data_IF_748532937754
#
_entry.id   IF_748532937754
#
_cell.length_a   1.000
_cell.length_b   1.000
_cell.length_c   1.000
_cell.angle_alpha   90.00
_cell.angle_beta   90.00
_cell.angle_gamma   90.00
#
_symmetry.space_group_name_H-M   'P 1'
#
loop_
_entity.id
_entity.type
_entity.pdbx_description
1 polymer ?
#
# COMPACT_ATOMS: atom_id res chain seq x y z
N UNK A 1 48.34 21.45 2.61
CA UNK A 1 47.68 20.91 1.53
C UNK A 1 46.57 20.22 2.25
N UNK A 2 46.04 20.31 2.92
CA UNK A 2 44.83 19.21 3.88
C UNK A 2 43.88 20.11 4.43
N UNK A 3 43.91 21.44 4.40
CA UNK A 3 42.86 22.23 5.36
C UNK A 3 41.17 23.07 4.30
N UNK A 4 42.04 22.80 3.06
CA UNK A 4 40.68 23.47 1.88
C UNK A 4 39.98 22.01 1.47
N UNK A 5 40.32 20.93 1.50
CA UNK A 5 39.23 19.84 0.91
C UNK A 5 38.64 19.76 2.03
N UNK A 6 38.50 19.61 3.14
CA UNK A 6 38.03 19.25 4.23
C UNK A 6 36.28 20.73 4.37
N UNK A 7 36.72 21.61 3.87
CA UNK A 7 35.78 22.62 3.98
C UNK A 7 35.09 22.80 2.77
N UNK A 8 35.09 22.11 1.95
CA UNK A 8 34.68 22.24 0.34
C UNK A 8 33.54 21.12 0.50
N UNK A 9 33.86 19.70 1.27
CA UNK A 9 33.24 18.72 1.49
C UNK A 9 31.75 19.07 2.52
N UNK A 10 32.15 19.69 3.83
CA UNK A 10 31.20 20.15 4.73
C UNK A 10 30.19 21.36 4.33
N UNK A 11 30.68 21.79 3.13
CA UNK A 11 29.70 23.31 2.67
C UNK A 11 28.89 22.48 1.47
N UNK A 12 29.23 21.85 0.39
CA UNK A 12 28.56 21.08 -0.15
C UNK A 12 27.22 20.17 0.12
N UNK A 13 27.62 19.35 1.02
CA UNK A 13 26.70 18.87 2.29
C UNK A 13 25.51 19.37 2.45
N UNK A 14 25.74 20.49 3.08
CA UNK A 14 24.93 21.23 3.83
C UNK A 14 24.13 22.18 2.73
N UNK A 15 23.94 22.73 2.07
CA UNK A 15 23.28 23.18 0.88
C UNK A 15 22.41 21.39 0.09
N UNK A 16 23.06 20.86 -0.32
CA UNK A 16 22.30 19.71 -0.25
C UNK A 16 21.16 19.30 0.93
N UNK A 17 21.34 19.22 1.98
CA UNK A 17 20.55 18.95 3.03
C UNK A 17 19.68 19.83 3.16
N UNK A 18 19.88 21.51 3.43
CA UNK A 18 18.66 22.31 3.13
C UNK A 18 17.85 22.66 2.15
N UNK A 19 18.34 21.92 0.58
CA UNK A 19 17.55 21.97 -0.53
C UNK A 19 16.55 20.59 -0.65
N UNK A 20 17.33 19.83 0.29
CA UNK A 20 16.23 18.29 0.76
C UNK A 20 15.50 18.53 1.86
N UNK A 21 15.75 19.59 2.67
CA UNK A 21 14.87 20.15 3.71
C UNK A 21 13.87 21.09 3.32
N UNK A 22 14.30 21.94 2.20
CA UNK A 22 13.35 22.46 1.56
C UNK A 22 12.08 21.80 0.51
N UNK A 23 12.68 21.25 -0.12
CA UNK A 23 12.00 19.80 -0.53
C UNK A 23 11.50 18.88 -0.25
N UNK A 24 11.70 18.58 1.11
CA UNK A 24 10.77 17.57 1.99
C UNK A 24 9.70 18.59 2.35
N UNK A 25 10.34 19.56 2.97
CA UNK A 25 8.79 20.65 3.56
C UNK A 25 7.67 20.89 1.88
N UNK A 26 8.04 21.61 1.34
CA UNK A 26 7.51 21.56 -0.26
C UNK A 26 6.40 20.30 -0.10
N UNK A 27 6.82 19.18 -0.15
CA UNK A 27 6.31 17.71 -0.28
C UNK A 27 5.61 17.41 0.89
N UNK A 28 5.52 17.90 1.96
CA UNK A 28 4.83 17.45 3.02
C UNK A 28 3.06 17.50 2.99
N UNK A 29 2.67 18.57 2.43
CA UNK A 29 1.00 18.74 2.56
C UNK A 29 0.46 17.74 0.97
N UNK A 30 0.92 16.53 0.52
CA UNK A 30 0.27 15.60 -1.04
C UNK A 30 0.67 14.44 -0.39
N UNK A 31 1.15 13.69 0.37
CA UNK A 31 1.71 12.72 -0.02
C UNK A 31 0.95 11.96 1.42
N UNK A 32 -0.10 11.01 1.60
CA UNK A 32 -0.66 10.22 2.37
C UNK A 32 -0.59 11.04 3.51
N UNK A 33 -0.93 12.62 3.49
CA UNK A 33 -0.35 13.06 5.51
C UNK A 33 -1.88 12.78 6.12
N UNK A 34 -3.25 12.73 5.14
CA UNK A 34 -4.11 12.33 5.81
C UNK A 34 -4.05 11.02 6.50
N UNK A 35 -3.48 10.07 5.91
CA UNK A 35 -3.53 8.43 6.21
C UNK A 35 -2.64 8.92 7.39
N UNK A 36 -1.08 9.07 7.01
CA UNK A 36 -0.33 9.48 8.79
C UNK A 36 -0.82 10.88 9.97
N UNK A 37 -2.37 11.47 9.34
CA UNK A 37 -2.77 11.88 10.38
C UNK A 37 -3.51 11.40 11.08
N UNK A 38 -4.21 10.46 10.31
CA UNK A 38 -5.32 9.13 11.43
C UNK A 38 -4.32 8.44 12.10
N UNK A 39 -2.61 8.01 11.64
CA UNK A 39 -1.43 7.30 12.54
C UNK A 39 -1.22 8.36 13.71
N UNK A 40 -0.80 9.76 13.67
CA UNK A 40 -1.07 10.63 14.99
C UNK A 40 -2.40 10.76 15.86
N UNK A 41 -2.76 10.36 15.41
CA UNK A 41 -4.57 10.51 16.04
C UNK A 41 -4.60 9.30 16.96
N UNK A 42 -4.10 8.47 16.52
CA UNK A 42 -4.17 6.62 16.56
C UNK A 42 -2.74 6.49 17.62
N UNK A 43 -1.73 7.18 17.74
CA UNK A 43 -1.26 7.11 18.22
C UNK A 43 0.35 5.79 17.81
N UNK A 44 0.05 6.11 16.58
CA UNK A 44 0.90 4.96 15.33
C UNK A 44 2.12 5.79 14.59
N UNK A 45 2.24 6.97 15.15
CA UNK A 45 2.92 7.71 13.87
C UNK A 45 4.09 7.85 14.81
N UNK A 46 5.41 6.95 14.57
CA UNK A 46 6.63 6.47 14.96
C UNK A 46 7.80 7.77 13.91
N UNK A 47 7.60 7.90 13.42
CA UNK A 47 8.33 9.21 12.37
C UNK A 47 9.31 10.02 12.82
N UNK A 48 8.57 10.82 13.64
CA UNK A 48 9.32 12.23 14.18
C UNK A 48 10.37 11.86 15.73
N UNK A 49 11.42 12.13 15.77
CA UNK A 49 12.23 11.89 17.11
C UNK A 49 11.59 12.66 18.49
N UNK A 50 11.05 12.70 19.12
CA UNK A 50 11.79 13.08 20.61
C UNK A 50 10.67 12.28 21.32
N UNK A 51 10.08 12.46 22.71
CA UNK A 51 9.52 12.30 23.45
C UNK A 51 8.33 11.51 23.47
N UNK A 52 7.39 12.13 21.85
CA UNK A 52 6.22 11.46 21.60
C UNK A 52 6.36 10.12 20.87
N UNK A 53 7.54 10.39 20.02
CA UNK A 53 7.83 8.88 19.55
C UNK A 53 8.46 7.99 20.53
N UNK A 54 8.28 7.99 21.43
CA UNK A 54 8.98 7.02 22.86
C UNK A 54 7.31 6.81 23.14
N UNK A 55 6.31 7.66 23.50
CA UNK A 55 5.13 7.32 24.16
C UNK A 55 4.02 6.52 22.90
N UNK A 56 4.00 6.71 21.76
CA UNK A 56 3.29 5.84 20.53
C UNK A 56 4.21 4.41 20.21
N UNK A 57 5.22 4.36 20.60
CA UNK A 57 6.15 3.28 20.88
C UNK A 57 5.62 2.33 21.96
N UNK A 58 5.55 3.09 23.14
CA UNK A 58 5.25 1.99 24.13
C UNK A 58 3.22 1.75 23.80
N UNK A 59 2.71 2.56 23.89
CA UNK A 59 1.24 2.29 22.87
C UNK A 59 1.09 1.17 22.33
N UNK A 60 2.13 1.63 21.31
CA UNK A 60 2.05 0.45 19.97
C UNK A 60 2.28 -0.71 20.57
N UNK A 61 3.35 -1.17 21.31
CA UNK A 61 3.48 -2.00 21.84
C UNK A 61 3.10 -2.79 22.69
N UNK A 62 2.73 -2.21 23.47
CA UNK A 62 0.99 -2.62 24.74
C UNK A 62 0.01 -3.15 24.11
N UNK A 63 -0.52 -2.84 22.80
CA UNK A 63 -1.47 -2.83 21.99
C UNK A 63 -0.78 -4.12 21.04
N UNK A 64 0.33 -3.81 20.33
CA UNK A 64 0.58 -5.58 19.40
C UNK A 64 0.37 -6.71 20.92
N UNK A 65 1.24 -6.93 21.98
CA UNK A 65 1.22 -7.39 22.92
C UNK A 65 -0.34 -8.03 23.11
N UNK A 66 -1.37 -6.93 23.61
CA UNK A 66 -2.93 -7.25 23.60
C UNK A 66 -2.67 -7.93 22.68
N UNK A 67 -2.65 -7.70 21.21
CA UNK A 67 -3.74 -8.51 20.38
C UNK A 67 -2.91 -9.59 19.96
N UNK A 68 -1.83 -9.96 20.40
CA UNK A 68 -0.81 -10.87 20.19
C UNK A 68 -1.66 -12.36 21.42
N UNK A 69 -1.80 -11.81 22.29
CA UNK A 69 -2.33 -12.48 23.43
C UNK A 69 -4.02 -12.82 22.63
N UNK A 70 -4.93 -12.01 22.20
CA UNK A 70 -6.05 -12.29 22.28
C UNK A 70 -6.07 -13.09 20.76
N UNK A 71 -5.06 -13.28 19.77
CA UNK A 71 -4.96 -14.00 18.63
C UNK A 71 -5.16 -15.45 19.45
N UNK A 72 -3.55 -15.55 20.52
CA UNK A 72 -3.36 -17.01 20.93
C UNK A 72 -4.29 -17.61 21.83
N UNK A 73 -5.20 -16.80 22.46
CA UNK A 73 -6.42 -17.40 23.25
C UNK A 73 -7.59 -17.75 22.27
N UNK A 74 -8.08 -16.87 20.99
CA UNK A 74 -9.28 -17.07 20.14
C UNK A 74 -8.78 -18.64 19.70
N UNK A 75 -7.13 -18.97 18.91
CA UNK A 75 -6.95 -19.96 18.67
C UNK A 75 -7.21 -21.01 19.43
N UNK A 76 -6.76 -21.04 20.66
CA UNK A 76 -6.65 -22.28 21.91
C UNK A 76 -8.20 -22.24 21.83
N UNK A 77 -9.09 -21.44 21.76
CA UNK A 77 -10.54 -21.60 21.99
C UNK A 77 -11.47 -22.39 20.84
N UNK A 78 -11.02 -21.71 19.61
CA UNK A 78 -11.13 -22.33 18.35
C UNK A 78 -10.91 -24.25 18.14
N UNK A 79 -9.52 -24.38 18.40
CA UNK A 79 -9.24 -25.77 18.67
C UNK A 79 -9.57 -26.80 19.65
N UNK A 80 -9.39 -26.33 20.78
CA UNK A 80 -10.48 -27.00 22.21
C UNK A 80 -11.57 -27.54 21.77
N UNK A 81 -12.75 -26.64 21.20
CA UNK A 81 -14.22 -26.54 21.17
C UNK A 81 -14.47 -27.20 20.18
N UNK A 82 -15.45 -28.19 20.34
CA UNK A 82 -16.10 -29.49 19.58
C UNK A 82 -17.01 -28.51 18.63
N UNK A 83 -16.51 -27.91 17.42
CA UNK A 83 -17.35 -27.19 15.95
C UNK A 83 -18.01 -28.07 15.16
N UNK A 84 -19.33 -27.44 14.59
CA UNK A 84 -19.77 -27.89 13.62
C UNK A 84 -19.07 -26.81 12.62
N UNK A 85 -19.25 -26.97 11.00
CA UNK A 85 -18.10 -26.93 10.08
C UNK A 85 -18.44 -25.04 9.43
N UNK A 86 -19.33 -24.72 10.31
CA UNK A 86 -20.05 -23.30 9.65
C UNK A 86 -19.14 -22.36 10.50
N UNK A 87 -19.38 -22.86 11.97
CA UNK A 87 -18.60 -22.47 13.15
C UNK A 87 -17.25 -22.45 12.80
N UNK A 88 -16.95 -23.25 12.84
CA UNK A 88 -15.35 -22.91 12.32
C UNK A 88 -15.03 -22.00 11.43
N UNK A 89 -15.37 -22.15 9.92
CA UNK A 89 -15.13 -21.22 9.54
C UNK A 89 -15.32 -19.82 10.05
N UNK A 90 -16.14 -19.64 10.39
CA UNK A 90 -16.50 -18.12 11.22
C UNK A 90 -14.89 -17.92 12.11
N UNK A 91 -15.16 -18.60 12.51
CA UNK A 91 -13.74 -18.43 13.83
C UNK A 91 -12.41 -18.56 13.23
N UNK A 92 -12.12 -19.46 12.02
CA UNK A 92 -11.25 -19.00 11.64
C UNK A 92 -10.81 -18.16 10.66
N UNK A 93 -11.66 -17.49 10.15
CA UNK A 93 -11.50 -16.09 9.33
C UNK A 93 -11.39 -14.89 10.46
N UNK A 94 -12.19 -14.75 11.81
CA UNK A 94 -11.74 -13.78 12.59
C UNK A 94 -10.61 -14.23 13.18
N UNK A 95 -9.62 -15.55 13.44
CA UNK A 95 -8.11 -15.38 13.32
C UNK A 95 -7.39 -14.43 12.21
N UNK A 96 -7.83 -14.81 10.67
CA UNK A 96 -6.80 -14.72 10.07
C UNK A 96 -6.60 -13.05 9.82
N UNK A 97 -8.35 -12.36 9.85
CA UNK A 97 -8.29 -11.15 10.44
C UNK A 97 -7.57 -10.31 11.16
N UNK A 98 -7.70 -11.01 12.30
CA UNK A 98 -6.60 -10.82 13.66
C UNK A 98 -5.21 -10.75 13.19
N UNK A 99 -4.78 -11.79 12.54
CA UNK A 99 -3.43 -11.99 12.14
C UNK A 99 -2.82 -11.11 10.88
N UNK A 100 -3.77 -11.06 10.05
CA UNK A 100 -3.78 -9.70 9.20
C UNK A 100 -3.34 -8.26 9.34
N UNK A 101 -3.84 -8.08 10.31
CA UNK A 101 -4.16 -6.71 11.08
C UNK A 101 -2.54 -6.69 11.65
N UNK A 102 -2.73 -7.65 12.72
CA UNK A 102 -0.99 -7.84 13.68
C UNK A 102 0.24 -7.96 12.87
N UNK A 103 0.25 -8.39 11.65
CA UNK A 103 0.79 -8.46 10.45
C UNK A 103 1.29 -7.23 9.81
N UNK A 104 0.39 -6.44 9.85
CA UNK A 104 0.58 -5.11 8.56
C UNK A 104 0.66 -4.07 9.98
N UNK A 105 0.44 -4.21 10.97
CA UNK A 105 0.55 -3.38 12.45
C UNK A 105 2.51 -3.76 12.59
N UNK A 106 3.27 -4.87 12.35
CA UNK A 106 4.55 -4.66 12.18
C UNK A 106 5.20 -4.31 10.97
N UNK A 107 4.65 -4.59 9.79
CA UNK A 107 4.44 -3.77 8.56
C UNK A 107 4.95 -1.91 8.78
N UNK A 108 3.47 -1.91 9.15
CA UNK A 108 3.99 -0.17 9.29
C UNK A 108 4.80 0.52 10.19
N UNK A 109 5.30 -0.45 11.68
CA UNK A 109 6.32 -0.19 12.05
C UNK A 109 7.81 0.45 11.80
N UNK A 110 7.79 -1.25 11.27
CA UNK A 110 8.85 -1.51 10.59
C UNK A 110 9.39 -0.53 9.18
N UNK A 111 8.51 0.21 8.63
CA UNK A 111 8.28 1.03 7.27
C UNK A 111 8.80 2.44 7.81
N UNK A 112 8.38 2.78 9.26
CA UNK A 112 8.57 4.30 10.30
C UNK A 112 10.03 4.40 10.56
N UNK A 113 10.33 2.97 11.25
CA UNK A 113 10.98 3.27 12.37
C UNK A 113 12.57 3.47 11.19
N UNK A 114 12.41 2.66 10.17
CA UNK A 114 13.73 2.68 9.18
C UNK A 114 13.87 3.53 8.02
N UNK A 115 12.93 3.98 8.37
CA UNK A 115 12.59 5.40 6.98
C UNK A 115 12.43 5.03 5.52
N UNK A 116 12.03 3.52 4.96
CA UNK A 116 11.81 2.85 4.03
C UNK A 116 10.93 4.21 3.10
N UNK A 117 9.44 4.17 4.01
CA UNK A 117 8.72 5.35 2.95
C UNK A 117 9.01 6.98 2.90
N UNK A 118 9.97 7.14 3.56
CA UNK A 118 10.55 8.91 3.10
C UNK A 118 11.81 8.97 2.69
N UNK A 119 12.32 7.96 2.32
CA UNK A 119 13.50 7.59 1.18
C UNK A 119 12.57 7.20 0.08
N UNK A 120 11.90 6.64 -0.24
CA UNK A 120 11.12 6.15 -1.27
C UNK A 120 10.39 7.54 -1.83
N UNK A 121 9.83 8.53 -1.06
CA UNK A 121 9.02 9.66 -1.36
C UNK A 121 10.47 10.33 -1.78
N UNK A 122 11.48 10.37 -1.17
CA UNK A 122 12.70 11.65 -1.89
C UNK A 122 13.51 11.04 -3.20
N UNK A 123 13.27 9.98 -3.21
CA UNK A 123 13.57 9.22 -4.17
C UNK A 123 12.82 9.38 -5.43
N UNK A 124 11.11 9.52 -5.74
CA UNK A 124 10.00 9.77 -6.78
C UNK A 124 10.21 10.94 -6.55
N UNK A 125 10.51 12.06 -5.81
CA UNK A 125 10.50 13.52 -5.96
C UNK A 125 11.50 13.98 -6.71
N UNK A 126 12.83 13.18 -6.77
CA UNK A 126 14.33 13.52 -7.44
C UNK A 126 13.89 13.14 -8.71
N UNK A 127 13.17 11.96 -9.34
CA UNK A 127 12.94 11.81 -11.00
C UNK A 127 11.93 12.53 -11.78
N UNK A 128 10.84 13.39 -11.12
CA UNK A 128 10.52 14.19 -11.76
C UNK A 128 9.42 15.18 -11.16
N UNK A 129 9.85 15.93 -9.62
CA UNK A 129 9.93 16.67 -8.69
C UNK A 129 8.11 16.70 -8.84
N UNK A 130 7.34 15.69 -8.43
CA UNK A 130 6.02 14.96 -8.35
C UNK A 130 5.16 15.30 -9.52
N UNK A 131 5.34 15.87 -10.30
CA UNK A 131 4.69 16.25 -11.63
C UNK A 131 3.04 15.52 -12.04
N UNK A 132 3.89 14.20 -12.20
CA UNK A 132 2.61 13.29 -12.54
C UNK A 132 1.32 13.66 -11.44
N UNK A 133 2.21 13.35 -10.47
CA UNK A 133 0.89 13.65 -9.33
C UNK A 133 0.06 15.18 -8.42
N UNK A 134 1.46 15.97 -8.85
CA UNK A 134 0.59 17.64 -8.93
C UNK A 134 -0.05 17.77 -10.14
N UNK A 135 -0.30 16.86 -11.05
CA UNK A 135 -1.38 17.21 -12.03
C UNK A 135 -2.39 17.35 -11.84
N UNK A 136 -3.66 17.99 -12.70
CA UNK A 136 -4.99 17.99 -12.72
C UNK A 136 -5.70 16.52 -12.21
N UNK A 137 -5.52 16.06 -12.64
CA UNK A 137 -5.42 13.98 -12.85
C UNK A 137 -5.01 13.22 -11.71
N UNK A 138 -4.03 13.46 -11.66
CA UNK A 138 -2.86 13.18 -10.31
C UNK A 138 -4.34 13.79 -8.58
N UNK A 139 -4.28 14.98 -8.72
CA UNK A 139 -4.62 15.33 -7.80
C UNK A 139 -6.27 15.09 -7.79
N UNK A 140 -6.78 14.63 -8.83
CA UNK A 140 -8.67 14.26 -8.90
C UNK A 140 -8.18 12.58 -8.46
N UNK A 141 -7.42 12.04 -8.57
CA UNK A 141 -6.93 10.44 -8.23
C UNK A 141 -6.72 10.64 -6.74
N UNK A 142 -5.65 11.17 -6.12
CA UNK A 142 -5.41 11.65 -4.60
C UNK A 142 -6.77 11.93 -3.85
N UNK A 143 -7.86 12.72 -4.22
CA UNK A 143 -8.90 12.80 -3.94
C UNK A 143 -9.87 11.98 -3.11
N UNK A 144 -10.06 11.12 -4.67
CA UNK A 144 -10.43 9.91 -4.61
C UNK A 144 -10.44 8.68 -3.57
N UNK A 145 -8.81 8.48 -3.89
CA UNK A 145 -8.38 7.56 -2.90
C UNK A 145 -8.68 8.12 -1.49
N UNK A 146 -8.46 9.10 -1.32
CA UNK A 146 -8.56 9.80 0.57
C UNK A 146 -10.20 9.45 0.43
N UNK A 147 -10.89 10.12 -0.10
CA UNK A 147 -12.50 9.62 0.00
C UNK A 147 -12.78 8.32 0.50
N UNK A 148 -12.38 7.07 -0.23
CA UNK A 148 -12.50 5.96 0.04
C UNK A 148 -11.56 5.36 1.20
N UNK A 149 -10.31 6.02 1.57
CA UNK A 149 -9.50 5.75 2.78
C UNK A 149 -10.86 6.03 3.91
N UNK A 150 -11.28 7.04 3.95
CA UNK A 150 -12.12 7.78 4.84
C UNK A 150 -13.40 7.27 5.49
N UNK A 151 -14.36 6.57 4.00
CA UNK A 151 -15.34 5.95 4.00
C UNK A 151 -15.09 3.98 4.47
N UNK A 152 -13.87 3.47 4.25
CA UNK A 152 -13.64 2.60 4.48
C UNK A 152 -13.25 2.42 6.17
N UNK A 153 -12.50 3.58 6.27
CA UNK A 153 -12.26 3.47 8.23
C UNK A 153 -13.71 3.89 8.74
N UNK A 154 -14.81 4.49 8.39
CA UNK A 154 -16.17 4.50 8.81
C UNK A 154 -16.67 3.14 8.49
N UNK A 155 -16.62 2.46 7.51
CA UNK A 155 -17.38 1.58 7.67
C UNK A 155 -17.02 0.49 8.40
N UNK A 156 -15.44 0.10 8.86
CA UNK A 156 -15.00 -0.89 9.53
C UNK A 156 -15.29 -0.39 10.97
N UNK A 157 -15.15 0.65 11.67
CA UNK A 157 -15.71 1.12 12.87
C UNK A 157 -17.25 1.14 13.09
N UNK A 158 -18.13 1.58 12.12
CA UNK A 158 -19.68 0.94 12.09
C UNK A 158 -19.95 -0.16 12.23
N UNK A 159 -19.62 -0.99 11.19
CA UNK A 159 -19.06 -2.53 11.32
C UNK A 159 -19.10 -3.51 12.71
N UNK A 160 -18.12 -2.83 13.53
CA UNK A 160 -17.56 -3.36 14.68
C UNK A 160 -18.42 -2.78 15.94
N UNK A 161 -18.77 -1.44 15.52
CA UNK A 161 -19.32 -1.05 16.66
C UNK A 161 -21.41 -1.81 16.67
N UNK A 162 -21.30 -2.02 15.46
CA UNK A 162 -22.66 -2.40 15.58
C UNK A 162 -22.69 -3.96 15.62
N UNK A 163 -21.42 -4.79 15.63
CA UNK A 163 -21.37 -6.02 16.01
C UNK A 163 -21.41 -6.56 17.68
N UNK A 164 -20.61 -4.98 18.08
CA UNK A 164 -20.56 -5.00 19.76
C UNK A 164 -22.01 -4.76 20.18
N UNK A 165 -22.91 -4.01 19.50
CA UNK A 165 -24.46 -3.57 19.98
C UNK A 165 -25.07 -4.98 20.09
N UNK A 166 -24.98 -5.77 18.70
CA UNK A 166 -25.86 -7.08 18.62
C UNK A 166 -25.33 -7.70 19.47
N UNK A 167 -24.32 -8.25 20.04
CA UNK A 167 -23.48 -8.82 21.09
C UNK A 167 -24.31 -8.39 22.48
N UNK A 168 -24.30 -6.93 22.91
CA UNK A 168 -24.56 -6.94 23.86
C UNK A 168 -26.54 -7.23 23.90
N UNK A 169 -26.87 -7.46 22.68
CA UNK A 169 -28.67 -6.70 22.65
C UNK A 169 -28.96 -8.58 22.52
N UNK A 170 -28.37 -9.48 22.17
CA UNK A 170 -28.68 -11.00 22.19
C UNK A 170 -28.93 -11.25 23.60
N UNK A 171 -29.68 -11.88 24.09
CA UNK A 171 -29.77 -12.45 24.93
C UNK A 171 -29.36 -13.93 25.12
N UNK A 172 -29.13 -14.55 23.85
CA UNK A 172 -28.74 -15.86 23.54
C UNK A 172 -26.90 -15.71 22.94
N UNK A 173 -25.99 -16.06 23.57
CA UNK A 173 -24.72 -15.59 22.81
C UNK A 173 -24.08 -17.32 22.34
N UNK A 174 -23.76 -17.70 21.32
CA UNK A 174 -22.84 -18.81 21.38
C UNK A 174 -21.62 -18.90 22.16
N UNK A 175 -21.70 -20.50 22.25
CA UNK A 175 -20.42 -20.79 23.16
C UNK A 175 -19.20 -20.14 23.00
N UNK A 176 -19.17 -20.09 21.84
CA UNK A 176 -17.53 -19.65 21.67
C UNK A 176 -17.29 -18.05 22.12
N UNK A 177 -18.77 -16.97 21.53
CA UNK A 177 -18.51 -15.78 22.00
C UNK A 177 -18.71 -15.43 23.62
N UNK A 178 -19.18 -16.57 24.38
CA UNK A 178 -19.75 -16.59 25.90
C UNK A 178 -17.66 -17.11 26.04
N UNK A 179 -16.78 -17.77 25.70
CA UNK A 179 -15.85 -18.35 26.06
C UNK A 179 -14.98 -17.39 25.57
N UNK A 180 -14.85 -16.40 24.66
CA UNK A 180 -14.62 -15.28 23.91
C UNK A 180 -14.04 -14.21 25.49
N UNK A 181 -16.01 -14.17 25.84
CA UNK A 181 -16.16 -12.96 27.07
C UNK A 181 -15.14 -12.68 27.92
N UNK A 182 -14.62 -14.14 28.51
CA UNK A 182 -13.50 -14.45 29.37
C UNK A 182 -11.94 -14.67 29.29
N UNK A 183 -12.04 -13.78 27.78
CA UNK A 183 -10.42 -13.53 27.39
C UNK A 183 -9.64 -12.87 28.59
N UNK A 184 -10.49 -11.94 29.28
CA UNK A 184 -9.48 -11.56 30.40
C UNK A 184 -10.00 -11.48 32.05
N UNK A 185 -10.72 -12.69 31.90
CA UNK A 185 -11.33 -13.35 32.80
C UNK A 185 -12.69 -12.47 33.66
N UNK A 186 -12.76 -11.12 33.75
CA UNK A 186 -13.68 -10.43 34.04
C UNK A 186 -14.45 -9.93 32.48
N UNK A 187 -16.06 -10.33 33.06
CA UNK A 187 -17.07 -9.43 32.01
C UNK A 187 -16.83 -7.77 31.68
N UNK A 188 -16.78 -7.54 32.39
CA UNK A 188 -16.03 -6.07 32.64
C UNK A 188 -14.98 -5.42 31.68
N UNK A 189 -14.15 -5.71 31.62
CA UNK A 189 -12.84 -5.72 30.42
C UNK A 189 -13.14 -6.27 28.87
N UNK A 190 -14.78 -6.50 28.42
CA UNK A 190 -15.11 -6.31 26.99
C UNK A 190 -14.64 -5.54 26.26
N UNK A 191 -15.24 -4.63 26.48
CA UNK A 191 -15.17 -3.08 25.80
C UNK A 191 -13.75 -2.98 25.26
N UNK A 192 -12.60 -3.08 26.33
CA UNK A 192 -11.17 -3.68 25.63
C UNK A 192 -10.73 -4.55 24.50
N UNK A 193 -11.31 -5.30 24.25
CA UNK A 193 -11.47 -6.77 23.33
C UNK A 193 -11.97 -5.84 22.01
N UNK A 194 -13.15 -5.37 21.91
CA UNK A 194 -13.52 -4.43 21.11
C UNK A 194 -12.55 -2.93 20.81
N UNK A 195 -11.75 -3.01 21.54
CA UNK A 195 -10.95 -1.53 21.12
C UNK A 195 -9.93 -2.27 20.46
N UNK A 196 -9.06 -3.50 21.25
CA UNK A 196 -8.14 -3.63 20.37
C UNK A 196 -8.49 -4.25 18.79
N UNK A 197 -9.30 -4.77 18.45
CA UNK A 197 -9.40 -5.37 17.73
C UNK A 197 -9.98 -3.87 16.52
N UNK A 198 -10.87 -3.14 16.72
CA UNK A 198 -11.49 -2.17 16.27
C UNK A 198 -9.81 -1.35 15.72
N UNK A 199 -8.89 -1.01 16.73
CA UNK A 199 -7.79 -0.85 16.46
C UNK A 199 -6.88 -1.33 15.31
N UNK A 200 -6.56 -2.25 15.75
CA UNK A 200 -5.79 -3.41 14.47
C UNK A 200 -6.40 -3.53 13.21
N UNK A 201 -8.01 -3.60 13.14
CA UNK A 201 -8.62 -3.44 11.68
C UNK A 201 -8.51 -1.96 10.88
N UNK A 202 -8.11 -0.80 11.92
CA UNK A 202 -7.83 0.70 11.24
C UNK A 202 -6.46 0.54 11.04
N UNK A 203 -5.29 -0.11 11.75
CA UNK A 203 -4.09 -0.16 11.18
C UNK A 203 -3.80 -1.22 9.51
N UNK A 204 -4.77 -2.11 9.85
CA UNK A 204 -5.01 -3.23 8.66
C UNK A 204 -5.55 -2.21 7.36
N UNK A 205 -6.61 -1.36 7.56
CA UNK A 205 -6.80 -0.76 6.41
C UNK A 205 -5.70 0.83 6.29
N UNK A 206 -5.27 1.39 7.41
CA UNK A 206 -3.93 2.34 7.37
C UNK A 206 -2.64 1.35 6.19
N UNK A 207 -2.18 0.29 6.49
CA UNK A 207 -1.21 -0.26 5.69
C UNK A 207 -1.73 -0.66 4.12
N UNK A 208 -2.98 -0.87 4.15
CA UNK A 208 -3.06 -1.37 2.68
C UNK A 208 -3.45 0.02 1.70
N UNK A 209 -3.80 1.30 2.64
CA UNK A 209 -3.77 2.36 1.71
C UNK A 209 -2.50 3.16 1.68
N UNK A 210 -1.25 2.80 2.66
CA UNK A 210 0.03 3.13 2.03
C UNK A 210 0.68 2.73 0.90
N UNK A 211 0.15 1.01 1.21
CA UNK A 211 0.49 0.09 -0.13
C UNK A 211 -0.15 0.96 -1.63
N UNK A 212 -1.12 0.95 -1.18
CA UNK A 212 -1.94 1.81 -2.28
C UNK A 212 -1.70 3.21 -2.91
N UNK A 213 -1.64 4.02 -1.60
CA UNK A 213 -1.04 5.52 -2.31
C UNK A 213 0.48 5.14 -2.74
N UNK A 214 1.33 4.76 -2.11
CA UNK A 214 2.62 4.54 -3.05
C UNK A 214 2.99 3.74 -4.51
N UNK A 215 2.16 2.95 -4.41
CA UNK A 215 2.17 2.50 -5.66
C UNK A 215 1.36 3.32 -6.66
N UNK A 216 0.55 3.98 -6.32
CA UNK A 216 -0.67 4.65 -7.57
C UNK A 216 0.63 6.13 -7.54
N UNK A 217 1.01 6.27 -6.99
CA UNK A 217 1.83 7.27 -7.14
C UNK A 217 3.40 7.09 -8.04
N UNK A 218 3.26 6.08 -7.94
CA UNK A 218 4.54 5.80 -9.44
C UNK A 218 3.85 5.63 -10.48
N UNK A 219 2.60 5.04 -10.64
CA UNK A 219 1.86 4.90 -11.05
C UNK A 219 1.95 6.30 -12.40
N UNK A 220 1.09 7.29 -11.50
CA UNK A 220 0.84 8.66 -11.89
C UNK A 220 2.41 9.29 -12.37
N UNK A 221 3.34 8.94 -11.99
CA UNK A 221 4.48 9.88 -12.25
C UNK A 221 5.18 8.92 -14.03
N UNK A 222 4.69 7.39 -13.71
CA UNK A 222 5.15 6.76 -14.63
C UNK A 222 4.14 7.20 -16.19
N UNK A 223 2.80 7.53 -15.72
CA UNK A 223 1.83 8.05 -16.85
C UNK A 223 2.17 9.79 -17.39
N UNK A 224 2.48 9.71 -16.40
CA UNK A 224 2.72 11.16 -16.77
C UNK A 224 4.28 11.44 -17.50
N UNK A 225 5.13 10.41 -17.42
CA UNK A 225 6.32 10.15 -18.56
C UNK A 225 5.80 9.60 -19.96
N UNK A 226 4.74 8.68 -19.67
CA UNK A 226 4.46 8.25 -21.10
C UNK A 226 3.44 9.54 -21.60
N UNK A 227 3.23 10.26 -21.05
CA UNK A 227 2.33 11.50 -22.15
C UNK A 227 3.19 12.06 -22.50
N UNK A 228 4.70 12.61 -21.49
CA UNK A 228 5.36 13.47 -22.43
C UNK A 228 6.26 13.03 -23.45
N UNK A 229 6.37 11.80 -23.53
CA UNK A 229 7.18 10.57 -24.59
C UNK A 229 6.31 10.63 -25.83
N UNK A 230 5.09 10.61 -25.29
CA UNK A 230 3.82 10.61 -26.34
C UNK A 230 3.77 12.13 -27.27
N UNK A 231 4.01 13.42 -26.56
CA UNK A 231 3.79 14.54 -26.97
C UNK A 231 5.38 14.91 -27.20
N UNK A 232 6.21 14.30 -26.82
CA UNK A 232 7.66 15.05 -27.80
C UNK A 232 7.37 15.00 -29.50
N UNK A 233 7.73 16.74 -29.66
CA UNK A 233 8.07 17.24 -30.90
C UNK A 233 9.33 17.20 -31.15
N UNK A 234 10.19 16.14 -32.20
CA UNK A 234 11.36 16.61 -33.07
C UNK A 234 11.54 17.51 -33.41
N UNK A 235 10.40 18.13 -34.13
CA UNK A 235 10.36 19.28 -35.23
C UNK A 235 11.79 20.38 -34.85
N UNK A 236 11.71 20.92 -33.46
CA UNK A 236 13.05 22.08 -32.87
C UNK A 236 13.88 21.91 -33.13
N UNK A 237 14.42 21.12 -34.08
CA UNK A 237 15.92 20.64 -34.62
C UNK A 237 16.40 19.47 -33.68
N UNK A 238 17.89 19.09 -34.50
CA UNK A 238 18.39 17.82 -34.23
C UNK A 238 19.12 17.65 -32.47
N UNK A 239 19.68 18.50 -31.94
CA UNK A 239 20.18 18.77 -31.35
C UNK A 239 19.37 18.88 -30.22
N UNK A 240 17.92 19.95 -30.53
CA UNK A 240 17.17 19.59 -28.85
C UNK A 240 16.53 18.37 -28.93
N UNK A 241 16.12 17.56 -30.15
CA UNK A 241 15.86 16.57 -29.88
C UNK A 241 16.17 15.09 -29.34
N UNK A 242 17.82 15.45 -29.52
CA UNK A 242 19.04 14.32 -28.93
C UNK A 242 19.13 14.89 -27.00
N UNK A 243 19.31 16.16 -27.22
CA UNK A 243 19.25 16.97 -25.49
C UNK A 243 18.01 16.22 -24.88
N UNK A 244 17.02 16.16 -25.53
CA UNK A 244 15.40 15.76 -24.79
C UNK A 244 15.15 14.10 -24.49
N UNK A 245 15.66 13.72 -25.44
CA UNK A 245 15.84 11.89 -25.49
C UNK A 245 16.94 12.01 -24.25
N UNK A 246 17.91 12.31 -24.35
CA UNK A 246 18.71 11.79 -23.37
C UNK A 246 18.58 11.88 -21.88
N UNK A 247 17.23 13.24 -21.59
CA UNK A 247 16.77 13.31 -20.41
C UNK A 247 15.88 12.34 -20.07
N UNK A 248 15.12 12.19 -21.50
CA UNK A 248 14.00 11.16 -21.16
C UNK A 248 14.30 9.54 -21.07
N UNK A 249 15.94 9.06 -21.31
CA UNK A 249 16.77 8.50 -20.86
C UNK A 249 16.70 8.37 -19.37
N UNK A 250 17.44 9.46 -18.74
CA UNK A 250 18.01 9.94 -17.39
C UNK A 250 16.71 9.74 -16.87
N UNK A 251 15.85 10.22 -16.79
CA UNK A 251 14.35 9.89 -16.09
C UNK A 251 13.46 8.55 -16.15
N UNK A 252 13.79 8.14 -17.46
CA UNK A 252 13.55 6.50 -17.48
C UNK A 252 14.29 5.69 -16.35
N UNK A 253 15.65 5.87 -16.77
CA UNK A 253 16.64 5.22 -15.70
C UNK A 253 15.57 5.40 -14.06
N UNK A 254 15.58 6.12 -13.78
CA UNK A 254 15.73 7.06 -12.22
C UNK A 254 14.09 6.25 -11.67
N UNK A 255 13.35 6.27 -12.27
CA UNK A 255 11.89 5.96 -12.41
C UNK A 255 12.13 4.44 -12.34
N UNK A 256 12.95 3.72 -13.25
CA UNK A 256 13.26 2.17 -13.33
C UNK A 256 13.67 1.96 -11.43
N UNK A 257 14.53 2.99 -10.96
CA UNK A 257 15.50 2.57 -9.97
C UNK A 257 14.30 2.50 -8.58
N UNK A 258 13.38 3.81 -8.36
CA UNK A 258 12.55 4.17 -7.86
C UNK A 258 11.56 2.60 -7.96
N UNK A 259 10.71 2.02 -9.24
CA UNK A 259 10.27 1.32 -9.21
C UNK A 259 10.62 -0.03 -8.48
N UNK A 260 12.03 -0.32 -8.76
CA UNK A 260 12.76 -1.65 -8.21
C UNK A 260 12.86 -0.90 -6.48
N UNK A 261 12.98 0.18 -6.07
CA UNK A 261 12.93 -0.19 -4.37
C UNK A 261 11.41 0.17 -4.18
N UNK A 262 10.56 0.42 -4.99
CA UNK A 262 8.86 0.36 -4.63
C UNK A 262 9.24 -1.54 -4.36
N UNK A 263 9.31 -2.15 -4.99
CA UNK A 263 8.93 -3.53 -5.05
C UNK A 263 9.93 -4.02 -3.91
N UNK A 264 11.30 -3.90 -3.66
CA UNK A 264 11.90 -4.16 -2.09
C UNK A 264 10.95 -3.78 -0.90
N UNK A 265 10.73 -2.84 -1.00
CA UNK A 265 9.51 -2.19 0.22
C UNK A 265 8.60 -3.17 0.28
N UNK A 266 7.68 -3.26 -0.42
CA UNK A 266 6.22 -4.01 -0.68
C UNK A 266 6.59 -5.85 -0.71
N UNK A 267 7.13 -6.06 -1.40
CA UNK A 267 7.33 -7.44 -2.20
C UNK A 267 6.90 -8.63 -1.35
N UNK A 268 7.63 -8.59 0.70
CA UNK A 268 7.27 -9.57 1.49
C UNK A 268 5.67 -9.34 2.01
N UNK A 269 5.15 -8.25 2.57
CA UNK A 269 3.74 -7.81 2.75
C UNK A 269 3.19 -8.33 1.51
N UNK A 270 2.88 -7.62 0.77
CA UNK A 270 2.02 -8.53 -1.02
C UNK A 270 1.77 -9.86 -0.69
N UNK A 271 3.35 -10.60 -0.47
CA UNK A 271 3.15 -11.60 -0.75
C UNK A 271 2.17 -12.44 0.64
N UNK A 272 2.43 -12.04 2.19
CA UNK A 272 1.97 -12.79 3.07
C UNK A 272 0.85 -12.02 2.76
N UNK A 273 0.11 -11.02 2.61
CA UNK A 273 -0.91 -10.37 2.51
C UNK A 273 -1.81 -11.30 1.37
N UNK A 274 -1.33 -11.67 0.01
CA UNK A 274 -2.21 -12.69 -1.06
C UNK A 274 -2.46 -13.93 -0.11
N UNK A 275 -1.42 -14.33 0.32
CA UNK A 275 -1.11 -16.14 1.17
C UNK A 275 -2.05 -16.16 2.29
N UNK A 276 -2.67 -14.72 3.25
CA UNK A 276 -3.73 -14.54 3.98
C UNK A 276 -5.11 -14.29 3.53
N UNK A 277 -5.29 -13.31 2.81
CA UNK A 277 -6.51 -13.08 2.21
C UNK A 277 -7.25 -14.25 1.54
N UNK A 278 -6.40 -14.53 0.53
CA UNK A 278 -7.06 -16.26 -0.53
C UNK A 278 -8.00 -16.92 0.38
N UNK A 279 -7.24 -17.28 1.26
CA UNK A 279 -8.00 -18.48 2.26
C UNK A 279 -9.67 -17.53 2.94
N UNK A 280 -9.30 -16.57 3.43
CA UNK A 280 -10.23 -15.01 4.15
C UNK A 280 -10.96 -15.24 3.27
N UNK A 281 -11.27 -15.11 1.67
CA UNK A 281 -12.07 -14.72 0.68
C UNK A 281 -12.86 -16.64 0.91
N UNK A 282 -12.46 -17.99 0.87
CA UNK A 282 -12.90 -18.43 0.75
C UNK A 282 -13.88 -19.06 1.76
N UNK A 283 -13.23 -18.94 2.67
CA UNK A 283 -13.93 -18.77 4.04
C UNK A 283 -15.59 -18.13 4.11
N UNK A 284 -15.11 -16.74 3.50
CA UNK A 284 -16.28 -15.80 3.29
C UNK A 284 -17.56 -16.57 2.51
N UNK A 285 -16.91 -16.71 1.57
CA UNK A 285 -18.17 -17.53 0.65
C UNK A 285 -18.51 -19.06 0.92
N UNK A 286 -17.76 -19.29 1.90
CA UNK A 286 -18.43 -21.12 2.75
C UNK A 286 -19.41 -20.77 3.79
N UNK A 287 -19.05 -19.39 4.43
CA UNK A 287 -19.91 -18.96 5.20
C UNK A 287 -21.40 -18.43 4.74
N UNK A 288 -21.06 -17.52 3.48
CA UNK A 288 -22.04 -17.10 2.97
C UNK A 288 -23.09 -18.16 2.23
N UNK A 289 -22.31 -19.39 1.81
CA UNK A 289 -22.91 -20.69 1.39
C UNK A 289 -23.80 -21.31 2.28
N UNK A 290 -23.39 -21.11 3.51
CA UNK A 290 -23.91 -22.02 5.12
C UNK A 290 -24.71 -21.04 5.36
N UNK A 291 -24.81 -20.17 5.33
CA UNK A 291 -25.44 -18.78 6.47
C UNK A 291 -26.41 -17.92 5.99
N UNK A 292 -27.06 -18.38 4.17
CA UNK A 292 -28.00 -18.14 4.10
C UNK A 292 -29.32 -18.53 4.39
N UNK A 293 -30.20 -18.12 5.70
CA UNK A 293 -31.12 -18.91 5.69
C UNK A 293 -32.23 -17.25 6.25
N UNK A 294 -31.74 -15.83 6.12
CA UNK A 294 -32.17 -14.50 6.69
C UNK A 294 -31.51 -13.29 5.92
N UNK A 295 -32.22 -12.43 5.15
CA UNK A 295 -31.88 -11.62 4.49
C UNK A 295 -30.96 -10.42 5.59
N UNK A 296 -31.38 -10.55 6.91
CA UNK A 296 -30.45 -9.78 8.11
C UNK A 296 -29.19 -9.90 8.18
N UNK A 297 -28.68 -11.76 7.96
CA UNK A 297 -27.68 -12.07 7.87
C UNK A 297 -26.48 -11.66 6.94
N UNK A 298 -27.43 -11.72 5.87
CA UNK A 298 -27.15 -11.00 4.52
C UNK A 298 -26.49 -9.99 4.99
N UNK A 299 -27.16 -9.18 5.04
CA UNK A 299 -26.44 -7.35 4.82
C UNK A 299 -25.42 -7.60 6.31
N UNK A 300 -25.74 -8.13 7.11
CA UNK A 300 -24.67 -8.07 8.53
C UNK A 300 -23.18 -8.71 7.50
N UNK A 301 -22.98 -9.77 6.85
CA UNK A 301 -22.14 -10.50 6.03
C UNK A 301 -21.63 -9.57 4.98
N UNK A 302 -22.58 -8.82 4.23
CA UNK A 302 -22.45 -7.89 3.17
C UNK A 302 -20.39 -6.95 3.37
N UNK A 303 -20.86 -6.32 4.09
CA UNK A 303 -19.44 -5.57 4.60
C UNK A 303 -18.47 -5.93 4.46
N UNK A 304 -18.03 -7.25 5.61
CA UNK A 304 -16.90 -8.39 5.37
C UNK A 304 -16.67 -8.90 4.23
N UNK A 305 -17.64 -9.19 3.92
CA UNK A 305 -17.06 -9.82 1.99
C UNK A 305 -16.55 -8.32 1.21
N UNK A 306 -17.43 -7.78 1.41
CA UNK A 306 -16.89 -6.21 0.56
C UNK A 306 -14.99 -5.93 0.93
N UNK A 307 -15.08 -5.78 2.27
CA UNK A 307 -13.93 -5.45 2.89
C UNK A 307 -12.56 -6.94 2.47
N UNK A 308 -13.04 -8.06 2.12
CA UNK A 308 -11.96 -8.91 1.79
C UNK A 308 -11.63 -8.81 0.11
N UNK A 309 -12.92 -8.36 -0.29
CA UNK A 309 -12.97 -8.42 -1.29
C UNK A 309 -11.75 -6.89 -2.12
N UNK A 310 -12.17 -6.15 -1.37
CA UNK A 310 -11.60 -4.94 -1.82
C UNK A 310 -10.41 -5.44 -0.93
N UNK A 311 -9.36 -5.98 -0.24
CA UNK A 311 -8.24 -6.17 0.53
C UNK A 311 -7.71 -6.89 -0.63
N UNK A 312 -8.26 -8.25 -1.28
CA UNK A 312 -7.64 -8.37 -2.36
C UNK A 312 -7.54 -7.69 -3.77
N UNK A 313 -8.28 -7.56 -4.30
CA UNK A 313 -8.04 -6.21 -5.27
C UNK A 313 -7.14 -5.03 -4.98
N UNK A 314 -7.04 -4.33 -3.73
CA UNK A 314 -6.47 -3.29 -3.41
C UNK A 314 -4.74 -4.00 -3.56
N UNK A 315 -4.36 -5.20 -2.99
CA UNK A 315 -3.18 -5.95 -2.91
C UNK A 315 -2.61 -6.55 -4.80
N UNK A 316 -4.31 -6.80 -5.19
CA UNK A 316 -3.25 -6.75 -6.61
C UNK A 316 -3.83 -5.77 -7.94
N UNK A 317 -4.40 -5.19 -8.15
CA UNK A 317 -4.97 -4.17 -9.21
C UNK A 317 -3.96 -3.15 -8.84
N UNK A 318 -3.38 -2.49 -7.76
CA UNK A 318 -2.38 -1.50 -7.70
C UNK A 318 -1.45 -1.70 -8.42
N UNK A 319 -0.41 -2.69 -8.18
CA UNK A 319 0.44 -3.39 -8.69
C UNK A 319 0.30 -3.75 -9.83
N UNK A 320 -0.50 -4.57 -10.31
CA UNK A 320 -1.13 -4.51 -11.55
C UNK A 320 -1.18 -3.59 -12.87
N UNK A 321 -1.72 -2.26 -12.51
CA UNK A 321 -1.94 -0.92 -13.06
C UNK A 321 -0.87 -0.59 -13.35
N UNK A 322 0.11 -0.68 -12.55
CA UNK A 322 1.85 0.03 -12.49
C UNK A 322 2.37 -0.91 -13.54
N UNK A 323 2.51 -1.87 -13.53
CA UNK A 323 2.62 -2.85 -14.69
C UNK A 323 2.55 -2.77 -15.92
N UNK A 324 1.10 -2.72 -16.03
CA UNK A 324 0.55 -1.90 -17.46
C UNK A 324 0.49 -0.64 -17.67
N UNK A 325 1.23 0.00 -17.13
CA UNK A 325 1.23 1.18 -17.31
C UNK A 325 3.09 1.84 -17.93
N UNK A 326 4.01 0.76 -17.37
CA UNK A 326 5.18 0.23 -17.68
C UNK A 326 5.02 -0.54 -18.65
N UNK A 327 4.23 -1.26 -19.28
CA UNK A 327 4.49 -2.65 -20.10
C UNK A 327 4.02 -1.54 -21.21
N UNK A 328 3.39 -0.08 -21.30
CA UNK A 328 2.40 0.58 -22.30
C UNK A 328 3.44 1.81 -22.88
N UNK A 329 4.86 1.64 -22.30
CA UNK A 329 5.98 2.74 -22.37
C UNK A 329 6.65 2.69 -23.96
N UNK A 330 6.90 1.21 -23.90
CA UNK A 330 7.81 1.12 -25.31
C UNK A 330 6.62 1.27 -26.77
N UNK A 331 5.34 1.32 -26.16
CA UNK A 331 4.18 1.21 -27.36
C UNK A 331 4.28 2.56 -27.52
N UNK A 332 4.11 3.53 -26.28
CA UNK A 332 4.35 5.39 -26.57
C UNK A 332 5.49 6.06 -27.32
N UNK A 333 6.72 5.25 -26.80
CA UNK A 333 7.84 5.45 -28.19
C UNK A 333 7.68 5.02 -29.14
N UNK A 334 7.56 4.05 -29.74
CA UNK A 334 7.57 3.09 -30.95
C UNK A 334 6.36 4.14 -31.66
N UNK A 335 5.28 4.59 -31.27
CA UNK A 335 4.20 5.49 -31.90
C UNK A 335 4.21 6.21 -32.55
N UNK A 336 5.69 7.21 -31.55
CA UNK A 336 5.53 8.70 -31.78
C UNK A 336 6.18 8.80 -33.08
N UNK A 337 5.48 9.29 -34.58
CA UNK A 337 6.10 8.99 -35.47
C UNK A 337 7.61 10.58 -35.27
N UNK A 338 7.85 11.38 -34.65
CA UNK A 338 8.15 12.47 -34.34
C UNK A 338 9.61 12.09 -34.49
N UNK A 339 9.92 10.72 -33.68
CA UNK A 339 11.43 10.75 -32.74
C UNK A 339 11.74 9.71 -34.32
N UNK A 340 10.81 8.93 -35.23
CA UNK A 340 11.45 7.98 -35.75
C UNK A 340 11.46 8.71 -37.37
N UNK A 341 10.65 9.38 -37.63
CA UNK A 341 10.32 10.23 -38.84
C UNK A 341 10.59 11.64 -38.63
N UNK A 342 11.42 12.55 -39.65
CA UNK A 342 12.28 12.33 -40.55
C UNK A 342 13.53 11.19 -39.73
N UNK A 343 14.35 9.94 -40.47
CA UNK A 343 15.57 9.52 -39.98
C UNK A 343 16.88 10.45 -40.03
N UNK A 344 16.94 10.61 -38.13
CA UNK A 344 18.31 11.47 -37.85
C UNK A 344 18.91 9.90 -36.71
N UNK A 345 20.32 9.98 -37.74
CA UNK A 345 21.04 8.89 -37.33
C UNK A 345 21.12 9.18 -35.49
N UNK A 346 21.42 10.21 -34.59
CA UNK A 346 21.81 9.90 -33.38
C UNK A 346 20.23 9.80 -32.85
N UNK A 347 19.62 10.90 -33.15
CA UNK A 347 18.38 10.54 -32.36
C UNK A 347 17.71 8.91 -32.66
N UNK A 348 17.59 8.36 -33.53
CA UNK A 348 17.19 6.96 -34.02
C UNK A 348 18.29 6.16 -32.84
N UNK A 349 19.24 6.24 -33.01
CA UNK A 349 20.06 6.07 -31.76
C UNK A 349 20.19 5.68 -30.62
N UNK A 350 19.41 7.17 -30.05
CA UNK A 350 19.11 7.22 -28.73
C UNK A 350 17.76 6.33 -28.30
N UNK A 351 16.90 6.96 -29.38
CA UNK A 351 15.70 6.07 -29.27
C UNK A 351 15.77 4.53 -29.62
N UNK A 352 16.57 3.78 -29.94
CA UNK A 352 16.81 2.01 -30.29
C UNK A 352 17.24 2.24 -28.74
N UNK A 353 18.15 2.47 -28.11
CA UNK A 353 19.09 2.99 -26.82
C UNK A 353 18.31 2.25 -25.16
N UNK A 354 17.35 3.63 -25.38
CA UNK A 354 15.84 3.75 -24.99
C UNK A 354 14.76 2.60 -25.19
N UNK A 355 14.45 2.14 -26.30
CA UNK A 355 13.36 1.26 -26.47
C UNK A 355 14.19 -0.13 -25.76
N UNK A 356 15.30 -0.22 -25.88
CA UNK A 356 16.29 -1.95 -25.29
C UNK A 356 16.15 -1.58 -23.92
N UNK A 357 16.49 -0.45 -23.41
CA UNK A 357 16.40 -0.23 -21.77
C UNK A 357 14.78 -0.49 -21.55
N UNK A 358 13.95 -0.32 -22.16
CA UNK A 358 12.30 -0.73 -21.74
C UNK A 358 11.83 -1.90 -21.94
N UNK A 359 13.28 -3.25 -22.12
CA UNK A 359 12.58 -4.48 -22.66
C UNK A 359 13.12 -4.75 -21.24
N UNK A 360 12.34 -4.36 -19.74
CA UNK A 360 12.69 -4.87 -18.71
C UNK A 360 11.29 -5.95 -18.08
N UNK A 361 11.61 -7.32 -18.39
CA UNK A 361 10.38 -7.98 -18.18
C UNK A 361 9.89 -8.07 -16.77
N UNK A 362 10.81 -7.77 -15.78
CA UNK A 362 10.84 -7.72 -14.26
C UNK A 362 10.41 -6.89 -13.82
N UNK A 363 10.17 -5.81 -14.59
CA UNK A 363 10.19 -4.38 -14.27
C UNK A 363 8.30 -4.13 -13.40
N UNK A 364 8.23 -4.44 -12.34
CA UNK A 364 7.08 -4.08 -11.66
C UNK A 364 7.06 -4.62 -9.74
N UNK A 365 5.90 -4.57 -9.08
CA UNK A 365 5.82 -5.03 -8.11
C UNK A 365 5.96 -6.48 -8.15
N UNK A 366 6.59 -7.43 -7.35
CA UNK A 366 6.85 -8.73 -7.39
C UNK A 366 5.86 -9.24 -6.09
N UNK A 367 5.31 -10.52 -6.28
CA UNK A 367 5.10 -11.95 -5.36
C UNK A 367 6.46 -12.48 -4.40
N UNK A 368 6.97 -11.20 -3.60
CA UNK A 368 8.35 -12.36 -3.08
C UNK A 368 9.69 -12.76 -4.44
N UNK A 369 9.31 -12.04 -5.42
CA UNK A 369 10.24 -11.84 -6.99
C UNK A 369 9.83 -13.25 -7.40
N UNK A 370 8.76 -13.89 -7.43
CA UNK A 370 8.34 -15.20 -8.23
C UNK A 370 7.41 -15.11 -9.13
N UNK A 371 6.41 -13.75 -8.99
CA UNK A 371 5.82 -13.28 -10.12
C UNK A 371 5.71 -11.79 -9.94
N UNK A 372 5.49 -11.07 -10.88
CA UNK A 372 5.14 -9.47 -10.93
C UNK A 372 3.64 -9.85 -11.31
N UNK A 373 3.25 -8.89 -10.14
CA UNK A 373 1.92 -8.76 -10.18
C UNK A 373 1.28 -8.08 -11.47
N UNK A 374 0.68 -8.82 -12.24
CA UNK A 374 0.13 -8.55 -13.75
C UNK A 374 -1.46 -8.30 -13.88
N UNK A 375 -2.20 -7.94 -14.56
CA UNK A 375 -3.79 -8.42 -15.10
C UNK A 375 -4.08 -9.57 -15.65
N UNK A 376 -2.82 -10.56 -16.35
CA UNK A 376 -2.95 -11.95 -17.00
C UNK A 376 -2.87 -12.42 -15.81
N UNK A 377 -2.05 -12.29 -14.62
CA UNK A 377 -1.89 -13.02 -13.22
C UNK A 377 -3.26 -13.17 -12.94
N UNK A 378 -4.13 -12.11 -12.49
CA UNK A 378 -5.16 -12.19 -11.56
C UNK A 378 -5.51 -12.25 -12.37
N UNK A 379 -6.42 -12.26 -13.66
CA UNK A 379 -7.54 -12.82 -14.53
C UNK A 379 -6.95 -14.01 -15.18
N UNK A 380 -6.33 -14.95 -14.69
CA UNK A 380 -5.92 -16.63 -15.43
C UNK A 380 -6.16 -16.36 -16.63
N UNK A 381 -5.66 -15.28 -17.54
CA UNK A 381 -5.18 -15.74 -18.94
C UNK A 381 -4.63 -17.10 -19.91
N UNK A 382 -5.20 -18.54 -20.12
CA UNK A 382 -4.68 -19.41 -20.54
C UNK A 382 -3.79 -18.72 -22.01
N UNK A 383 -2.93 -19.34 -21.98
CA UNK A 383 -1.92 -18.86 -23.22
C UNK A 383 -2.59 -18.06 -24.49
#
# INVERSE_FOLDING_TARGET
MELDEVLITMTGSNSNKKEQEAQTALLEPHFASNVFGLARVMCIDLRRPGTLRIFNGVVTSVMFFLATYTIGYNIRITFLSRHLSAELASQLLIILWAIQSLISMGFLVYWQLYGHLSEFRTKLALCQSLRGLSSPRGQKYERRTNRFFYFTVFLTCSVTVVLAAKYHLEEKHTKFQEQQSYIFYYPTLRPLYTLITTYLYIVFNMTLFVLIMYTNSTYLEMRYFNDQLSEFDGSCGTEHAKKELLQYLEVYSDLCSVIRHLDQIFRLYTFIMIVITVPSMIFTLMMMNHRIHSLIDLFLCMPTIGLCAFSFCAVTIAPARLHDEISRTKGHLCQNRSIWFPYRKEVYLIANTLTSHMEQFDLGVSVWGFAVLSRPLILGRPP
#
